data_IF_114971856050
#
_entry.id   IF_114971856050
#
_cell.length_a   1.000
_cell.length_b   1.000
_cell.length_c   1.000
_cell.angle_alpha   90.00
_cell.angle_beta   90.00
_cell.angle_gamma   90.00
#
_symmetry.space_group_name_H-M   'P 1'
#
loop_
_entity.id
_entity.type
_entity.pdbx_description
1 polymer ?
#
# COMPACT_ATOMS: atom_id res chain seq x y z
N UNK A 1 26.76 6.80 22.32
CA UNK A 1 27.60 5.91 23.11
C UNK A 1 28.12 4.68 21.95
N UNK A 2 29.06 5.20 20.74
CA UNK A 2 29.27 4.26 19.66
C UNK A 2 30.23 2.79 20.39
N UNK A 3 29.46 1.69 20.19
CA UNK A 3 30.27 0.38 20.88
C UNK A 3 30.56 0.42 19.10
N UNK A 4 31.72 -0.08 18.99
CA UNK A 4 32.99 -0.95 18.20
C UNK A 4 32.61 -2.39 18.42
N UNK A 5 32.18 -3.15 17.77
CA UNK A 5 32.75 -4.83 17.58
C UNK A 5 33.56 -4.77 16.52
N UNK A 6 34.72 -5.48 17.30
CA UNK A 6 35.91 -5.64 16.43
C UNK A 6 35.51 -7.01 15.49
N UNK A 7 35.62 -6.97 14.33
CA UNK A 7 35.47 -8.35 13.18
C UNK A 7 36.77 -9.24 13.83
N UNK A 8 36.29 -10.73 14.02
CA UNK A 8 37.30 -11.51 13.92
C UNK A 8 37.03 -12.63 12.76
N UNK A 9 37.44 -12.08 11.42
CA UNK A 9 37.60 -12.72 10.20
C UNK A 9 38.27 -14.49 10.94
N UNK A 10 37.66 -15.51 10.78
CA UNK A 10 38.78 -16.62 10.95
C UNK A 10 38.11 -17.26 9.45
N UNK A 11 39.49 -16.84 8.79
CA UNK A 11 39.64 -17.25 7.35
C UNK A 11 40.31 -18.80 7.66
N UNK A 12 39.29 -19.86 7.72
CA UNK A 12 40.16 -21.53 7.43
C UNK A 12 39.94 -21.58 5.82
N UNK A 13 41.35 -21.46 5.61
CA UNK A 13 41.81 -21.84 4.52
C UNK A 13 41.82 -23.57 4.61
N UNK A 14 41.62 -24.62 4.46
CA UNK A 14 41.75 -25.93 4.54
C UNK A 14 42.08 -25.86 3.32
N UNK A 15 43.65 -26.34 2.47
CA UNK A 15 43.76 -27.07 1.50
C UNK A 15 44.01 -28.53 1.38
N UNK A 16 43.13 -29.01 0.99
CA UNK A 16 42.79 -30.94 1.09
C UNK A 16 43.86 -30.90 -0.32
N UNK A 17 44.91 -31.84 -0.21
CA UNK A 17 45.55 -32.66 -0.78
C UNK A 17 44.62 -33.63 -2.01
N UNK A 18 43.97 -33.52 -3.12
CA UNK A 18 43.24 -34.49 -3.89
C UNK A 18 44.34 -35.70 -4.00
N UNK A 19 44.36 -36.83 -3.24
CA UNK A 19 44.66 -38.61 -4.04
C UNK A 19 43.45 -38.85 -4.01
N UNK A 20 43.46 -38.96 -5.87
CA UNK A 20 41.89 -39.92 -5.96
C UNK A 20 42.19 -41.02 -5.16
N UNK A 21 40.75 -41.17 -4.80
CA UNK A 21 40.05 -42.93 -4.63
C UNK A 21 38.43 -41.96 -5.36
N UNK A 22 38.09 -42.70 -6.14
CA UNK A 22 36.72 -42.65 -6.14
C UNK A 22 36.13 -42.98 -4.91
N UNK A 23 35.63 -42.52 -4.25
CA UNK A 23 34.41 -42.84 -3.07
C UNK A 23 33.02 -42.93 -3.89
N UNK A 24 32.63 -43.83 -3.49
CA UNK A 24 31.33 -44.33 -3.77
C UNK A 24 30.48 -42.87 -2.96
N UNK A 25 29.84 -42.39 -4.28
CA UNK A 25 28.60 -41.17 -3.51
C UNK A 25 27.89 -42.03 -2.41
N UNK A 26 27.27 -41.62 -0.97
CA UNK A 26 26.83 -41.93 -0.19
C UNK A 26 25.34 -41.54 -0.53
N UNK A 27 24.88 -42.45 -1.26
CA UNK A 27 23.39 -43.02 -1.21
C UNK A 27 22.43 -41.39 -0.58
N UNK A 28 22.57 -41.38 0.53
CA UNK A 28 22.13 -40.55 1.30
C UNK A 28 22.08 -39.12 1.06
N UNK A 29 23.25 -38.94 0.77
CA UNK A 29 23.24 -37.53 0.13
C UNK A 29 22.76 -36.83 -0.86
N UNK A 30 21.89 -38.26 -1.79
CA UNK A 30 21.19 -37.55 -2.88
C UNK A 30 19.68 -37.36 -2.02
N UNK A 31 19.10 -37.95 -1.42
CA UNK A 31 17.85 -38.26 -0.18
C UNK A 31 18.18 -36.49 0.49
N UNK A 32 19.70 -36.63 0.89
CA UNK A 32 19.56 -35.01 1.91
C UNK A 32 19.33 -34.07 0.81
N UNK A 33 19.78 -34.16 -0.53
CA UNK A 33 19.44 -33.11 -1.66
C UNK A 33 17.84 -33.31 -1.96
N UNK A 34 17.70 -34.28 -1.97
CA UNK A 34 16.06 -34.46 -2.18
C UNK A 34 15.34 -33.54 -1.20
N UNK A 35 15.41 -34.04 0.10
CA UNK A 35 14.79 -33.27 1.20
C UNK A 35 14.90 -31.68 0.62
N UNK A 36 15.93 -31.08 0.63
CA UNK A 36 16.80 -29.95 0.97
C UNK A 36 15.32 -29.09 -0.46
N UNK A 37 15.82 -29.51 -1.79
CA UNK A 37 14.88 -29.51 -3.03
C UNK A 37 13.47 -29.19 -2.49
N UNK A 38 13.19 -30.10 -1.81
CA UNK A 38 11.60 -30.02 -1.32
C UNK A 38 11.09 -28.99 -0.39
N UNK A 39 12.23 -28.22 0.41
CA UNK A 39 11.94 -27.08 1.24
C UNK A 39 12.09 -25.95 0.24
N UNK A 40 13.80 -26.14 -0.78
CA UNK A 40 14.42 -24.51 -0.58
C UNK A 40 14.32 -24.44 -2.19
N UNK A 41 13.61 -25.21 -2.95
CA UNK A 41 14.21 -25.29 -4.91
C UNK A 41 13.19 -24.41 -5.08
N UNK A 42 13.32 -23.50 -5.85
CA UNK A 42 12.25 -22.54 -6.47
C UNK A 42 10.68 -23.70 -7.34
N UNK A 43 9.73 -22.43 -6.80
CA UNK A 43 8.60 -23.88 -7.85
C UNK A 43 8.32 -23.48 -8.85
N UNK A 44 8.94 -22.11 -9.45
CA UNK A 44 9.08 -22.12 -10.78
C UNK A 44 10.29 -21.95 -11.20
N UNK A 45 10.50 -21.85 -12.65
CA UNK A 45 11.86 -21.75 -13.31
C UNK A 45 11.75 -19.95 -13.27
N UNK A 46 10.95 -18.99 -13.59
CA UNK A 46 10.76 -17.85 -13.51
C UNK A 46 10.55 -16.94 -13.02
N UNK A 47 10.35 -17.47 -11.69
CA UNK A 47 10.87 -16.60 -10.45
C UNK A 47 11.32 -17.35 -9.64
N UNK A 48 11.93 -16.63 -8.69
CA UNK A 48 12.65 -16.53 -7.44
C UNK A 48 11.72 -16.64 -6.39
N UNK A 49 11.89 -17.59 -4.92
CA UNK A 49 11.70 -17.81 -3.59
C UNK A 49 12.21 -16.27 -3.38
N UNK A 50 11.18 -15.57 -2.98
CA UNK A 50 11.11 -13.93 -2.51
C UNK A 50 10.90 -13.94 -0.58
N UNK A 51 11.84 -13.80 0.01
CA UNK A 51 11.95 -13.80 1.51
C UNK A 51 12.02 -12.42 1.75
N UNK A 52 11.53 -11.73 2.61
CA UNK A 52 11.50 -9.91 3.17
C UNK A 52 11.76 -10.21 4.31
N UNK A 53 11.34 -11.05 5.16
CA UNK A 53 11.73 -11.36 6.51
C UNK A 53 12.83 -12.02 7.10
N UNK A 54 13.51 -12.22 8.36
CA UNK A 54 14.42 -13.22 9.00
C UNK A 54 13.76 -14.20 8.83
N UNK A 55 14.68 -15.26 8.47
CA UNK A 55 13.87 -16.85 8.66
C UNK A 55 15.10 -17.93 9.16
N UNK A 56 14.58 -18.92 9.94
CA UNK A 56 15.33 -20.40 10.09
C UNK A 56 15.81 -21.20 8.90
N UNK A 57 16.75 -21.78 9.30
CA UNK A 57 17.31 -23.26 8.48
C UNK A 57 17.80 -23.87 9.29
N UNK A 58 17.38 -25.31 9.01
CA UNK A 58 18.05 -26.04 10.06
C UNK A 58 19.49 -26.51 9.84
N UNK A 59 20.24 -26.79 11.51
CA UNK A 59 21.66 -27.31 11.35
C UNK A 59 21.72 -29.03 11.41
N UNK A 60 20.90 -29.71 10.75
CA UNK A 60 20.73 -30.92 10.57
C UNK A 60 19.54 -31.66 10.01
N UNK A 61 19.56 -32.52 9.21
CA UNK A 61 18.83 -33.56 8.39
C UNK A 61 19.08 -35.14 9.59
N UNK A 62 17.90 -35.65 8.98
CA UNK A 62 17.69 -36.59 10.11
C UNK A 62 17.03 -37.84 8.78
N UNK A 63 18.18 -38.57 8.32
CA UNK A 63 17.93 -39.52 7.39
C UNK A 63 18.09 -41.32 7.90
N UNK A 64 17.21 -41.84 7.62
CA UNK A 64 17.07 -42.88 8.40
C UNK A 64 17.66 -43.20 9.86
N UNK A 65 17.11 -42.71 10.55
CA UNK A 65 17.70 -42.19 11.73
C UNK A 65 19.13 -41.76 12.34
N UNK A 66 20.26 -41.45 10.90
CA UNK A 66 21.48 -40.90 11.18
C UNK A 66 21.10 -39.17 10.79
N UNK A 67 21.92 -38.64 11.33
CA UNK A 67 22.18 -37.09 11.63
C UNK A 67 23.15 -37.11 10.52
N UNK A 68 22.78 -35.69 9.50
CA UNK A 68 23.59 -35.37 8.31
C UNK A 68 23.81 -33.66 8.80
N UNK A 69 24.96 -33.24 9.18
CA UNK A 69 24.66 -32.05 9.71
C UNK A 69 24.89 -31.12 8.65
N UNK A 70 24.41 -29.83 8.48
CA UNK A 70 24.09 -28.46 7.62
C UNK A 70 24.91 -27.74 8.33
N UNK A 71 25.56 -27.22 7.17
CA UNK A 71 25.95 -25.19 7.54
C UNK A 71 25.25 -24.88 6.48
N UNK A 72 25.60 -23.69 6.76
CA UNK A 72 24.72 -22.48 5.33
C UNK A 72 25.94 -21.61 5.05
N UNK A 73 25.71 -20.99 4.01
CA UNK A 73 26.54 -20.19 3.81
C UNK A 73 25.43 -18.85 2.39
N UNK A 74 26.09 -17.58 2.30
CA UNK A 74 25.21 -17.01 1.30
C UNK A 74 26.82 -16.01 0.56
N UNK A 75 26.29 -15.93 -0.69
CA UNK A 75 27.49 -15.15 -1.54
C UNK A 75 27.19 -14.14 -1.79
N UNK A 76 27.16 -13.65 -0.57
CA UNK A 76 26.74 -11.46 -0.22
C UNK A 76 27.06 -11.30 1.25
N UNK A 77 27.52 -9.89 1.61
CA UNK A 77 27.54 -9.73 2.72
C UNK A 77 26.56 -8.89 3.71
N UNK A 78 25.71 -8.44 2.43
CA UNK A 78 24.31 -8.06 2.85
C UNK A 78 23.53 -9.27 3.68
N UNK A 79 23.81 -10.06 3.95
CA UNK A 79 22.82 -11.22 4.56
C UNK A 79 23.87 -12.09 5.70
N UNK A 80 23.26 -11.92 6.72
CA UNK A 80 24.32 -12.84 7.79
C UNK A 80 23.46 -13.97 7.95
N UNK A 81 24.35 -14.87 8.78
CA UNK A 81 23.91 -16.31 9.50
C UNK A 81 24.62 -16.67 10.88
N UNK A 82 23.75 -16.40 11.29
CA UNK A 82 24.06 -16.66 12.87
C UNK A 82 23.67 -18.18 13.22
N UNK A 83 24.65 -18.64 14.25
CA UNK A 83 23.42 -19.75 15.25
C UNK A 83 22.32 -19.39 16.17
N UNK A 84 21.35 -20.12 15.87
CA UNK A 84 20.41 -19.64 16.37
C UNK A 84 19.95 -20.76 17.18
N UNK A 85 18.53 -20.74 18.25
CA UNK A 85 18.04 -21.45 19.27
C UNK A 85 17.71 -22.94 18.48
N UNK A 86 17.44 -24.10 19.36
CA UNK A 86 17.30 -25.25 18.94
C UNK A 86 18.03 -25.82 17.81
N UNK A 87 19.43 -25.92 17.47
CA UNK A 87 19.83 -26.17 16.62
C UNK A 87 19.52 -26.15 15.24
N UNK A 88 19.45 -24.86 14.91
CA UNK A 88 18.98 -24.06 13.79
C UNK A 88 19.68 -22.77 13.47
N UNK A 89 19.54 -22.81 12.51
CA UNK A 89 20.69 -20.76 11.87
C UNK A 89 19.54 -20.20 11.96
N UNK A 90 19.66 -18.73 12.08
CA UNK A 90 18.79 -17.11 11.33
C UNK A 90 19.48 -17.21 10.52
N UNK A 91 18.75 -16.57 9.11
CA UNK A 91 19.02 -16.03 8.07
C UNK A 91 18.47 -14.48 8.46
N UNK A 92 19.31 -13.88 8.65
CA UNK A 92 19.17 -12.22 9.32
C UNK A 92 19.23 -11.43 7.86
N UNK A 93 17.58 -10.70 7.54
CA UNK A 93 17.92 -9.94 6.13
C UNK A 93 17.66 -8.78 6.49
N UNK A 94 18.37 -7.66 5.90
CA UNK A 94 18.33 -6.49 6.05
C UNK A 94 16.91 -6.04 5.26
N UNK A 95 16.13 -6.13 6.28
CA UNK A 95 14.33 -5.59 5.89
C UNK A 95 14.20 -3.81 4.97
N UNK A 96 15.51 -2.90 5.63
CA UNK A 96 15.45 -2.09 4.87
C UNK A 96 16.33 -1.87 4.16
N UNK A 97 16.45 -2.86 3.30
CA UNK A 97 17.56 -3.13 1.77
C UNK A 97 16.26 -2.47 0.61
N UNK A 98 16.56 -1.25 0.23
CA UNK A 98 16.64 -0.38 -0.94
C UNK A 98 16.37 -1.10 -2.30
N UNK A 99 17.10 -2.29 -2.99
CA UNK A 99 16.86 -2.69 -4.38
C UNK A 99 16.91 -4.36 -3.78
N UNK A 100 15.93 -4.70 -4.80
CA UNK A 100 15.78 -6.33 -4.92
C UNK A 100 17.75 -7.23 -4.59
N UNK A 101 17.57 -8.44 -3.71
CA UNK A 101 18.96 -8.35 -3.61
C UNK A 101 18.57 -9.81 -3.92
N UNK A 102 19.12 -10.15 -4.76
CA UNK A 102 19.47 -11.70 -5.34
C UNK A 102 20.49 -12.34 -4.95
N UNK A 103 20.54 -13.17 -4.17
CA UNK A 103 21.92 -14.14 -3.13
C UNK A 103 21.47 -15.62 -3.45
N UNK A 104 22.72 -16.41 -3.42
CA UNK A 104 22.40 -18.09 -3.28
C UNK A 104 23.12 -18.69 -2.12
N UNK A 105 21.57 -18.95 -1.37
CA UNK A 105 22.24 -19.52 -0.10
C UNK A 105 22.50 -20.92 -0.45
N UNK A 106 23.66 -20.93 -0.24
CA UNK A 106 24.02 -22.72 -0.38
C UNK A 106 24.01 -23.65 0.99
N UNK A 107 23.39 -24.93 0.87
CA UNK A 107 23.68 -25.94 2.10
C UNK A 107 24.75 -26.97 1.72
N UNK A 108 25.43 -26.80 2.81
CA UNK A 108 26.50 -27.83 2.93
C UNK A 108 25.96 -29.28 3.92
N UNK A 109 25.77 -30.12 3.05
CA UNK A 109 25.46 -31.31 3.86
C UNK A 109 26.64 -31.82 4.07
N UNK A 110 27.05 -32.55 5.43
CA UNK A 110 28.19 -33.83 5.91
C UNK A 110 27.72 -34.66 6.19
N UNK A 111 28.20 -36.09 5.69
CA UNK A 111 27.94 -37.23 5.54
C UNK A 111 28.81 -37.81 6.84
N UNK A 112 28.42 -38.56 7.34
CA UNK A 112 29.07 -39.69 8.86
C UNK A 112 30.62 -39.98 8.04
N UNK A 113 31.06 -40.43 7.08
CA UNK A 113 32.26 -40.67 6.14
C UNK A 113 32.88 -39.47 6.15
N UNK A 114 32.72 -38.22 6.15
CA UNK A 114 32.97 -36.92 6.31
C UNK A 114 33.15 -36.41 4.59
N UNK A 115 32.68 -37.03 3.75
CA UNK A 115 32.06 -36.56 2.36
C UNK A 115 31.32 -35.05 2.24
N UNK A 116 31.05 -34.00 1.77
CA UNK A 116 29.99 -33.12 1.54
C UNK A 116 29.18 -33.24 0.46
N UNK A 117 28.47 -32.25 0.62
CA UNK A 117 27.45 -31.57 -0.71
C UNK A 117 26.50 -30.21 -0.71
N UNK A 118 27.63 -29.51 -1.52
CA UNK A 118 26.53 -28.25 -1.83
C UNK A 118 25.42 -28.44 -2.29
N UNK A 119 24.37 -27.68 -2.30
CA UNK A 119 23.51 -27.46 -3.04
C UNK A 119 22.73 -26.23 -2.73
N UNK A 120 22.74 -25.19 -3.75
CA UNK A 120 22.98 -23.88 -3.87
C UNK A 120 21.27 -23.88 -4.47
N UNK A 121 20.53 -22.74 -3.82
CA UNK A 121 19.30 -22.33 -3.99
C UNK A 121 19.23 -20.34 -4.28
N UNK A 122 18.77 -20.47 -5.70
CA UNK A 122 18.91 -18.78 -5.43
C UNK A 122 17.57 -17.87 -5.14
N UNK A 123 17.58 -17.35 -3.97
CA UNK A 123 16.83 -16.27 -3.44
C UNK A 123 16.78 -14.90 -3.88
N UNK A 124 15.56 -14.19 -3.87
CA UNK A 124 15.51 -12.90 -3.55
C UNK A 124 14.61 -11.81 -2.61
N UNK A 125 15.55 -11.12 -1.63
CA UNK A 125 15.00 -10.12 -0.38
C UNK A 125 14.62 -9.00 -1.75
N UNK A 126 13.06 -9.03 -1.54
CA UNK A 126 12.75 -7.83 -2.59
C UNK A 126 13.24 -6.58 -1.80
N UNK A 127 12.86 -5.32 -2.34
CA UNK A 127 13.45 -4.31 -1.71
C UNK A 127 12.10 -3.80 -1.02
N UNK A 128 12.73 -3.09 0.41
CA UNK A 128 11.81 -2.70 1.42
C UNK A 128 10.94 -2.07 1.05
N UNK A 129 9.72 -1.70 1.27
CA UNK A 129 8.73 -1.17 0.75
C UNK A 129 8.71 -0.32 1.70
N UNK A 130 10.10 0.39 1.43
CA UNK A 130 10.76 1.72 2.47
C UNK A 130 8.95 2.91 2.15
N UNK A 131 8.58 3.32 3.28
CA UNK A 131 7.60 4.59 3.25
C UNK A 131 8.56 5.65 2.54
N UNK A 132 8.74 5.34 1.15
CA UNK A 132 9.42 6.30 0.02
C UNK A 132 8.21 7.54 -0.09
N UNK A 133 8.62 8.32 0.62
CA UNK A 133 8.29 9.99 -0.56
C UNK A 133 8.23 9.79 -2.00
N UNK A 134 7.06 10.39 -2.47
CA UNK A 134 6.91 10.61 -3.92
C UNK A 134 8.54 11.19 -4.52
N UNK A 135 9.09 12.01 -3.82
CA UNK A 135 10.39 12.51 -4.11
C UNK A 135 11.88 10.96 -4.15
N UNK A 136 11.36 10.28 -3.21
CA UNK A 136 12.20 9.18 -3.30
C UNK A 136 12.19 7.82 -4.39
N UNK A 137 10.47 7.64 -4.45
CA UNK A 137 9.83 6.95 -5.45
C UNK A 137 10.98 7.39 -7.09
N UNK A 138 10.80 8.58 -7.38
CA UNK A 138 11.11 9.06 -8.72
C UNK A 138 12.89 9.34 -9.09
N UNK A 139 13.43 9.34 -7.35
CA UNK A 139 14.87 9.31 -7.33
C UNK A 139 15.36 7.79 -7.57
N UNK A 140 14.53 6.99 -7.33
CA UNK A 140 14.53 5.37 -7.36
C UNK A 140 14.46 5.21 -8.39
N UNK A 141 13.74 5.60 -9.17
CA UNK A 141 13.01 5.45 -10.80
C UNK A 141 14.32 5.69 -11.58
N UNK A 142 14.84 7.25 -11.25
CA UNK A 142 15.96 7.58 -12.31
C UNK A 142 17.17 7.04 -12.05
N UNK A 143 17.11 6.09 -10.81
CA UNK A 143 18.65 5.14 -10.80
C UNK A 143 18.78 4.33 -11.38
N UNK A 144 17.52 3.63 -11.59
CA UNK A 144 16.93 2.28 -12.32
C UNK A 144 18.27 2.21 -13.61
N UNK A 145 18.84 1.13 -14.07
CA UNK A 145 19.57 0.75 -15.22
C UNK A 145 18.40 0.98 -16.23
N UNK A 146 19.44 0.80 -17.52
CA UNK A 146 18.43 1.12 -18.97
C UNK A 146 17.86 -0.13 -18.92
N UNK A 147 16.34 -0.45 -19.41
CA UNK A 147 15.27 -1.27 -19.59
C UNK A 147 14.95 -1.95 -18.04
N UNK A 148 15.49 -1.59 -16.85
CA UNK A 148 15.59 -1.95 -15.47
C UNK A 148 13.77 -1.72 -14.95
N UNK A 149 13.21 -2.61 -14.35
CA UNK A 149 12.15 -1.66 -13.74
C UNK A 149 11.88 -2.38 -12.37
N UNK A 150 11.33 -1.61 -11.56
CA UNK A 150 10.74 -1.63 -10.52
C UNK A 150 9.84 -3.24 -9.90
N UNK A 151 10.28 -3.89 -8.69
CA UNK A 151 9.60 -5.15 -8.89
C UNK A 151 8.30 -5.14 -8.16
N UNK A 152 7.45 -3.78 -7.74
CA UNK A 152 6.66 -3.59 -7.10
C UNK A 152 5.74 -2.54 -7.69
N UNK A 153 4.58 -2.16 -8.06
CA UNK A 153 3.41 -1.22 -8.54
C UNK A 153 4.01 -0.16 -7.07
N UNK A 154 4.20 1.10 -7.84
CA UNK A 154 4.25 2.51 -6.89
C UNK A 154 3.37 3.71 -7.52
N UNK A 155 2.65 4.40 -6.49
CA UNK A 155 1.70 4.84 -6.57
C UNK A 155 2.23 6.54 -6.48
N UNK A 156 2.27 7.16 -7.56
CA UNK A 156 2.49 9.17 -7.75
C UNK A 156 1.21 9.79 -7.56
N UNK A 157 1.32 10.75 -7.08
CA UNK A 157 0.70 11.54 -7.47
C UNK A 157 1.49 12.76 -8.05
N UNK A 158 0.60 13.58 -9.05
CA UNK A 158 1.34 14.51 -9.87
C UNK A 158 0.15 15.25 -10.70
N UNK A 159 1.03 16.65 -11.46
CA UNK A 159 0.23 17.30 -12.02
C UNK A 159 0.91 17.09 -13.87
N UNK A 160 -0.29 16.66 -14.63
CA UNK A 160 -0.24 16.87 -15.72
C UNK A 160 0.49 17.54 -16.79
N UNK A 161 1.34 17.26 -16.99
CA UNK A 161 2.51 18.19 -17.80
C UNK A 161 2.35 18.40 -19.52
N UNK A 162 2.23 17.57 -20.26
CA UNK A 162 1.93 17.08 -21.38
C UNK A 162 0.92 15.89 -21.86
N UNK A 163 0.06 16.08 -23.14
CA UNK A 163 -0.42 14.51 -23.37
C UNK A 163 0.59 14.20 -24.37
N UNK A 164 0.85 13.40 -24.24
CA UNK A 164 1.85 12.57 -25.40
C UNK A 164 1.62 12.06 -26.68
N UNK A 165 0.73 10.93 -26.30
CA UNK A 165 -0.31 10.39 -27.16
C UNK A 165 -2.12 10.40 -26.87
N UNK A 166 -2.75 11.28 -27.33
CA UNK A 166 -4.21 11.10 -27.17
C UNK A 166 -4.62 9.87 -27.00
N UNK A 167 -6.07 10.24 -25.85
CA UNK A 167 -6.80 8.81 -26.22
C UNK A 167 -6.96 7.93 -27.09
N UNK A 168 -6.88 6.75 -27.40
CA UNK A 168 -7.39 6.04 -28.38
C UNK A 168 -8.68 5.25 -28.12
N UNK A 169 -9.96 5.33 -28.46
CA UNK A 169 -11.19 4.75 -28.36
C UNK A 169 -10.47 2.94 -28.95
N UNK A 170 -9.34 2.98 -29.22
CA UNK A 170 -9.38 1.17 -30.30
C UNK A 170 -8.57 0.66 -28.74
N UNK A 171 -7.94 1.56 -28.45
CA UNK A 171 -7.00 0.39 -27.25
C UNK A 171 -7.64 1.07 -25.93
N UNK A 172 -8.11 2.27 -25.48
CA UNK A 172 -8.70 2.44 -23.86
C UNK A 172 -8.27 3.15 -23.39
N UNK A 173 -6.74 3.62 -24.05
CA UNK A 173 -5.49 4.19 -23.44
C UNK A 173 -5.36 5.36 -23.48
N UNK A 174 -4.75 6.36 -22.56
CA UNK A 174 -3.34 7.72 -22.77
C UNK A 174 -2.18 7.43 -22.89
N UNK A 175 -1.16 8.09 -23.28
CA UNK A 175 -0.18 8.62 -22.62
C UNK A 175 -0.24 10.16 -22.50
N UNK A 176 0.51 10.39 -21.15
CA UNK A 176 0.36 11.49 -20.78
C UNK A 176 1.79 11.45 -19.86
N UNK A 177 2.60 12.98 -19.26
CA UNK A 177 3.82 12.96 -18.94
C UNK A 177 3.31 13.89 -17.43
N UNK A 178 3.61 13.42 -15.85
CA UNK A 178 3.46 13.95 -14.82
C UNK A 178 4.31 14.52 -14.29
N UNK A 179 4.47 15.94 -13.55
CA UNK A 179 5.14 16.02 -13.09
C UNK A 179 4.57 15.90 -11.26
N UNK A 180 5.84 15.48 -10.67
CA UNK A 180 5.89 14.86 -9.13
C UNK A 180 6.09 16.37 -8.19
N UNK A 181 5.30 16.82 -7.69
CA UNK A 181 5.51 17.51 -6.67
C UNK A 181 6.83 19.18 -7.31
N UNK A 182 7.67 19.34 -6.61
CA UNK A 182 8.50 20.94 -7.22
C UNK A 182 9.59 19.95 -8.48
N UNK A 183 9.53 18.44 -8.19
CA UNK A 183 10.60 17.58 -9.35
C UNK A 183 10.64 17.80 -10.67
N UNK A 184 10.30 19.38 -11.41
CA UNK A 184 10.24 19.82 -12.63
C UNK A 184 11.30 19.07 -14.09
N UNK A 185 12.79 18.29 -13.49
CA UNK A 185 13.68 18.06 -14.24
C UNK A 185 13.42 16.37 -13.83
N UNK A 186 12.65 15.79 -13.71
CA UNK A 186 12.45 14.36 -13.23
C UNK A 186 11.17 14.09 -13.45
N UNK A 187 10.44 14.22 -15.04
CA UNK A 187 9.15 13.95 -15.29
C UNK A 187 9.09 12.29 -15.32
N UNK A 188 7.70 12.14 -15.11
CA UNK A 188 6.98 10.35 -15.13
C UNK A 188 6.20 10.50 -16.21
N UNK A 189 6.48 9.46 -16.96
CA UNK A 189 5.74 9.23 -18.27
C UNK A 189 4.72 8.00 -17.94
N UNK A 190 3.66 8.26 -18.02
CA UNK A 190 2.51 7.36 -17.98
C UNK A 190 1.90 6.68 -19.54
N UNK A 191 2.69 5.57 -19.49
CA UNK A 191 2.64 4.97 -20.73
C UNK A 191 1.64 3.82 -20.93
N UNK A 192 0.66 4.44 -22.11
CA UNK A 192 -0.64 3.75 -21.96
C UNK A 192 -1.68 3.49 -20.90
N UNK A 193 -1.85 4.59 -20.13
CA UNK A 193 -2.52 4.49 -19.07
C UNK A 193 -4.16 4.54 -19.00
N UNK A 194 -4.54 3.62 -18.01
CA UNK A 194 -5.96 3.13 -18.65
C UNK A 194 -6.96 3.54 -16.96
N UNK A 195 -8.30 3.36 -16.92
CA UNK A 195 -8.84 3.65 -15.78
C UNK A 195 -9.90 4.72 -15.99
N UNK A 196 -10.94 4.90 -15.57
CA UNK A 196 -11.89 5.93 -15.12
C UNK A 196 -11.54 7.11 -15.31
N UNK A 197 -12.09 8.05 -16.36
CA UNK A 197 -11.48 9.41 -16.36
C UNK A 197 -10.05 9.79 -17.44
N UNK A 198 -9.85 8.58 -17.40
CA UNK A 198 -8.63 8.61 -18.48
C UNK A 198 -8.70 8.99 -20.06
N UNK A 199 -9.36 9.39 -20.27
CA UNK A 199 -9.78 9.62 -21.70
C UNK A 199 -10.32 11.38 -21.56
N UNK A 200 -10.61 11.98 -20.36
CA UNK A 200 -10.40 13.34 -20.46
C UNK A 200 -9.64 14.40 -19.57
N UNK A 201 -8.30 13.57 -19.66
CA UNK A 201 -7.16 14.24 -18.88
C UNK A 201 -7.01 15.30 -19.71
N UNK A 202 -6.48 16.38 -19.35
CA UNK A 202 -5.98 17.43 -19.90
C UNK A 202 -4.59 17.88 -19.03
N UNK A 203 -4.08 18.86 -19.44
CA UNK A 203 -2.71 19.45 -19.63
C UNK A 203 -2.90 20.27 -17.80
N UNK A 204 -2.19 20.02 -16.80
CA UNK A 204 -2.74 21.14 -15.79
C UNK A 204 -3.32 20.04 -14.39
N UNK A 205 -4.29 18.96 -14.93
CA UNK A 205 -4.95 18.31 -14.03
C UNK A 205 -4.08 17.47 -12.75
N UNK A 206 -4.18 17.33 -12.36
CA UNK A 206 -3.55 16.13 -10.81
C UNK A 206 -4.18 15.28 -10.32
N UNK A 207 -3.38 14.16 -10.99
CA UNK A 207 -3.80 13.05 -10.84
C UNK A 207 -2.95 11.80 -9.84
N UNK A 208 -3.54 10.72 -9.56
CA UNK A 208 -2.96 9.57 -8.79
C UNK A 208 -2.77 8.43 -9.48
N UNK A 209 -1.64 8.04 -10.38
CA UNK A 209 -1.23 7.16 -10.85
C UNK A 209 -0.89 5.82 -10.12
N UNK A 210 -1.27 4.50 -10.81
CA UNK A 210 -0.60 3.33 -10.15
C UNK A 210 0.08 2.39 -10.45
N UNK A 211 1.03 1.30 -10.95
CA UNK A 211 2.06 0.77 -11.46
C UNK A 211 3.18 0.78 -11.62
N UNK A 212 3.88 -0.20 -12.45
CA UNK A 212 5.66 -0.61 -12.31
C UNK A 212 6.31 0.67 -12.91
N UNK A 213 7.09 1.23 -12.31
CA UNK A 213 8.25 2.47 -12.94
C UNK A 213 9.56 1.21 -13.81
N UNK A 214 9.50 2.14 -14.81
CA UNK A 214 10.98 1.35 -15.29
C UNK A 214 11.51 2.54 -15.88
N UNK A 215 12.99 2.33 -16.45
CA UNK A 215 13.57 2.98 -17.58
C UNK A 215 13.38 2.01 -18.53
N UNK A 216 12.76 3.08 -19.59
CA UNK A 216 12.81 2.39 -21.06
C UNK A 216 13.82 3.48 -21.73
N UNK A 217 14.54 2.68 -22.15
CA UNK A 217 15.93 3.06 -22.88
C UNK A 217 15.94 4.55 -22.68
N UNK A 218 16.20 4.75 -21.67
CA UNK A 218 16.90 6.54 -20.59
C UNK A 218 14.64 7.54 -20.47
N UNK A 219 13.84 6.67 -20.75
CA UNK A 219 12.68 7.48 -20.63
C UNK A 219 12.17 7.20 -19.08
N UNK A 220 12.04 7.76 -18.36
CA UNK A 220 11.75 7.21 -16.68
C UNK A 220 9.91 7.01 -16.88
N UNK A 221 9.38 5.93 -16.95
CA UNK A 221 7.89 5.60 -17.01
C UNK A 221 6.98 4.75 -16.55
N UNK A 222 5.92 4.89 -15.88
CA UNK A 222 4.83 4.13 -15.55
C UNK A 222 4.74 2.79 -16.74
N UNK A 223 5.05 1.97 -17.13
CA UNK A 223 5.02 0.69 -17.93
C UNK A 223 3.59 0.56 -18.23
N UNK A 224 2.94 0.14 -19.33
CA UNK A 224 2.19 -0.31 -19.57
C UNK A 224 1.27 -1.26 -18.94
N UNK A 225 -0.12 -1.14 -18.59
CA UNK A 225 -1.13 -1.39 -17.63
C UNK A 225 -1.00 -0.40 -16.33
N UNK A 226 -0.63 0.33 -16.04
CA UNK A 226 -0.72 1.73 -15.22
C UNK A 226 -1.78 2.07 -15.23
N UNK A 227 -2.83 2.27 -13.93
CA UNK A 227 -3.96 2.95 -13.80
C UNK A 227 -4.24 4.14 -13.54
N UNK A 228 -4.85 5.29 -13.85
CA UNK A 228 -5.74 6.20 -13.22
C UNK A 228 -6.49 6.01 -11.87
N UNK A 229 -5.53 5.81 -10.75
CA UNK A 229 -6.49 6.05 -9.56
C UNK A 229 -7.24 7.04 -9.14
N UNK A 230 -7.48 7.73 -9.96
CA UNK A 230 -8.24 8.65 -9.84
C UNK A 230 -7.49 10.64 -10.16
N UNK A 231 -8.01 11.55 -9.83
CA UNK A 231 -7.73 12.78 -9.58
C UNK A 231 -7.44 13.10 -8.12
N UNK A 232 -6.57 14.39 -7.97
CA UNK A 232 -6.37 14.80 -6.75
C UNK A 232 -5.34 13.67 -5.87
N UNK A 233 -4.49 14.21 -4.42
CA UNK A 233 -3.82 12.93 -4.44
C UNK A 233 -4.62 12.20 -2.93
N UNK A 234 -4.72 10.77 -3.90
CA UNK A 234 -5.25 9.58 -3.45
C UNK A 234 -4.26 8.28 -2.49
N UNK A 235 -4.00 9.02 -1.76
CA UNK A 235 -3.18 7.96 -0.55
C UNK A 235 -3.70 7.36 -0.10
N UNK A 236 -3.05 5.60 -0.74
CA UNK A 236 -3.22 4.01 0.06
C UNK A 236 -3.59 3.48 1.02
N UNK A 237 -4.26 3.13 1.71
CA UNK A 237 -5.01 2.68 3.19
C UNK A 237 -3.62 1.85 3.29
N UNK A 238 -2.54 0.77 2.75
CA UNK A 238 -1.19 0.38 3.09
C UNK A 238 -0.46 1.73 3.35
N UNK A 239 -0.32 3.00 3.01
CA UNK A 239 0.44 4.30 3.25
C UNK A 239 -0.10 5.08 4.27
N UNK A 240 -1.44 4.90 4.58
CA UNK A 240 -1.89 5.85 5.56
C UNK A 240 -1.68 5.04 6.73
N UNK A 241 -1.58 3.10 6.78
CA UNK A 241 -1.32 2.95 7.80
C UNK A 241 0.37 2.88 8.75
N UNK A 242 1.43 2.89 7.24
CA UNK A 242 2.68 3.07 7.42
C UNK A 242 3.28 4.64 8.14
N UNK A 243 2.38 5.54 7.38
CA UNK A 243 2.40 7.11 8.47
C UNK A 243 1.89 6.92 9.41
N UNK A 244 0.92 5.92 9.65
CA UNK A 244 0.29 6.16 11.25
C UNK A 244 1.56 5.57 11.87
N UNK A 245 1.94 4.20 11.50
CA UNK A 245 2.76 3.44 12.35
C UNK A 245 4.35 4.21 12.43
N UNK A 246 4.56 5.57 12.03
CA UNK A 246 5.89 6.00 11.59
C UNK A 246 5.46 7.61 12.89
N UNK A 247 4.37 7.76 13.46
CA UNK A 247 4.26 8.71 14.50
C UNK A 247 4.69 8.50 15.44
N UNK A 248 5.51 9.66 15.80
CA UNK A 248 6.12 9.34 17.35
C UNK A 248 4.72 9.23 18.65
N UNK A 249 5.28 9.24 19.84
CA UNK A 249 4.11 9.15 20.78
C UNK A 249 3.27 10.68 20.89
N UNK A 250 2.20 10.64 21.07
CA UNK A 250 1.63 11.83 20.88
C UNK A 250 1.42 12.53 19.56
N UNK A 251 1.55 12.14 18.81
CA UNK A 251 1.34 12.63 17.43
C UNK A 251 0.59 12.03 16.41
N UNK A 252 -0.19 13.21 15.94
CA UNK A 252 -1.06 12.43 14.67
C UNK A 252 -1.30 12.65 13.00
N UNK A 253 -1.80 12.00 12.79
CA UNK A 253 -2.07 12.61 10.81
C UNK A 253 -2.83 13.98 11.12
N UNK A 254 -2.13 14.94 10.40
CA UNK A 254 -2.78 16.35 9.65
C UNK A 254 -3.91 16.37 9.73
N UNK A 255 -4.38 15.03 8.83
CA UNK A 255 -5.86 14.79 7.66
C UNK A 255 -6.35 13.79 8.30
N UNK A 256 -8.07 13.65 8.64
CA UNK A 256 -9.01 12.78 8.71
C UNK A 256 -8.33 11.60 7.68
N UNK A 257 -9.05 10.72 8.12
CA UNK A 257 -8.72 9.08 7.18
C UNK A 257 -9.73 8.48 7.33
N UNK A 258 -9.99 7.91 6.11
CA UNK A 258 -10.77 6.47 6.67
C UNK A 258 -9.98 4.90 5.85
N UNK A 259 -10.36 4.19 6.86
CA UNK A 259 -9.40 2.96 6.91
C UNK A 259 -10.57 2.10 7.35
N UNK A 260 -10.63 0.79 6.04
CA UNK A 260 -11.34 -0.23 6.13
C UNK A 260 -10.45 -1.32 6.56
N UNK A 261 -11.79 -2.32 7.77
CA UNK A 261 -10.50 -3.50 7.94
C UNK A 261 -11.50 -4.20 8.74
N UNK A 262 -10.78 -5.50 8.82
CA UNK A 262 -11.73 -6.69 10.19
C UNK A 262 -11.66 -6.60 11.77
N UNK A 263 -12.84 -6.20 11.83
CA UNK A 263 -12.97 -5.96 13.83
C UNK A 263 -12.00 -7.63 14.18
N UNK A 264 -10.65 -7.57 14.83
CA UNK A 264 -9.81 -8.62 15.15
C UNK A 264 -10.23 -8.86 16.55
N UNK A 265 -10.66 -7.76 17.36
CA UNK A 265 -10.85 -7.78 18.81
C UNK A 265 -11.88 -6.67 19.14
N UNK A 266 -12.75 -7.31 20.51
CA UNK A 266 -13.66 -5.78 20.83
C UNK A 266 -12.81 -5.72 22.18
N UNK A 267 -12.38 -4.83 22.13
CA UNK A 267 -11.26 -3.86 23.64
C UNK A 267 -12.26 -3.54 25.02
N UNK A 268 -13.51 -2.47 24.49
CA UNK A 268 -14.19 -2.16 25.21
C UNK A 268 -15.51 -2.46 24.79
N UNK A 269 -16.74 -2.95 25.15
CA UNK A 269 -18.00 -3.59 24.96
C UNK A 269 -18.62 -2.08 24.59
N UNK A 270 -19.87 -2.01 24.02
CA UNK A 270 -20.80 -1.06 23.59
C UNK A 270 -21.53 -0.17 25.31
N UNK A 271 -20.93 0.59 25.20
CA UNK A 271 -22.06 1.58 26.23
C UNK A 271 -23.44 2.25 25.77
N UNK A 272 -23.97 1.54 26.66
CA UNK A 272 -25.21 2.39 26.38
C UNK A 272 -25.49 3.48 27.17
N UNK A 273 -24.39 4.33 28.05
CA UNK A 273 -24.16 5.43 28.27
C UNK A 273 -23.31 6.22 27.69
N UNK A 274 -22.57 5.82 27.15
CA UNK A 274 -21.64 6.61 26.33
C UNK A 274 -21.55 6.74 24.90
N UNK A 275 -22.55 5.60 24.33
CA UNK A 275 -22.76 5.55 23.42
C UNK A 275 -22.17 5.33 22.17
N UNK A 276 -20.95 4.62 22.54
CA UNK A 276 -19.45 4.09 21.62
C UNK A 276 -19.25 2.71 22.22
N UNK A 277 -18.32 2.06 21.43
CA UNK A 277 -17.75 0.83 21.53
C UNK A 277 -16.22 1.20 21.04
N UNK A 278 -15.19 0.29 22.16
CA UNK A 278 -13.69 0.41 21.18
C UNK A 278 -13.25 -0.90 20.67
N UNK A 279 -12.90 -0.85 19.25
CA UNK A 279 -13.05 -1.79 18.68
C UNK A 279 -11.27 -1.93 18.16
N UNK A 280 -10.41 -3.13 17.94
CA UNK A 280 -9.19 -3.33 16.99
C UNK A 280 -9.69 -3.61 15.53
N UNK A 281 -8.84 -2.96 14.63
CA UNK A 281 -9.49 -4.01 13.43
C UNK A 281 -7.89 -4.01 12.46
N UNK A 282 -8.19 -5.14 11.98
CA UNK A 282 -6.55 -5.06 11.02
C UNK A 282 -7.13 -5.05 9.51
N UNK A 283 -5.97 -4.32 8.85
CA UNK A 283 -6.37 -3.72 7.29
C UNK A 283 -5.71 -4.49 6.13
N UNK A 284 -6.32 -4.91 5.79
CA UNK A 284 -5.81 -5.34 4.07
C UNK A 284 -4.70 -6.91 4.58
N UNK A 285 -5.26 -7.43 5.51
CA UNK A 285 -4.59 -8.61 6.04
C UNK A 285 -3.53 -8.41 6.96
N UNK A 286 -3.31 -6.94 7.33
CA UNK A 286 -1.58 -6.84 8.07
C UNK A 286 -1.63 -7.03 9.18
N UNK A 287 -1.70 -8.23 10.35
CA UNK A 287 -1.89 -8.76 11.92
C UNK A 287 -0.68 -7.64 12.62
N UNK A 288 0.07 -7.48 12.14
CA UNK A 288 1.16 -6.36 12.59
C UNK A 288 1.13 -5.22 12.44
N UNK A 289 0.10 -4.74 11.87
CA UNK A 289 -0.24 -3.17 11.91
C UNK A 289 -1.64 -2.82 12.32
N UNK A 290 -1.96 -3.57 13.28
CA UNK A 290 -3.52 -3.46 14.02
C UNK A 290 -3.83 -1.94 14.24
N UNK A 291 -5.44 -1.28 14.09
CA UNK A 291 -5.24 0.03 14.12
C UNK A 291 -6.54 -0.30 15.57
N UNK A 292 -6.60 0.54 16.46
CA UNK A 292 -7.81 0.23 17.78
C UNK A 292 -8.56 1.93 16.82
N UNK A 293 -9.92 1.40 17.38
CA UNK A 293 -10.85 2.36 16.56
C UNK A 293 -11.45 2.71 18.61
N UNK A 294 -10.57 3.91 19.12
CA UNK A 294 -11.35 4.26 20.10
C UNK A 294 -12.70 5.62 20.81
N UNK A 295 -13.34 4.72 21.56
CA UNK A 295 -14.60 5.25 21.52
C UNK A 295 -15.55 5.42 20.14
N UNK A 296 -15.54 4.48 19.40
CA UNK A 296 -16.33 3.97 17.80
C UNK A 296 -17.35 4.78 17.99
N UNK A 297 -18.20 5.08 17.45
CA UNK A 297 -19.65 5.52 17.52
C UNK A 297 -20.52 5.83 16.20
N UNK A 298 -21.74 5.76 15.67
CA UNK A 298 -22.23 5.72 14.16
C UNK A 298 -23.27 4.64 14.42
N UNK A 299 -24.05 4.66 13.15
CA UNK A 299 -25.23 3.70 13.41
C UNK A 299 -24.74 2.41 13.13
N UNK A 300 -24.82 1.18 13.49
CA UNK A 300 -24.69 -0.08 13.81
C UNK A 300 -23.60 -0.55 14.55
N UNK A 301 -22.77 0.79 15.35
CA UNK A 301 -21.36 0.16 15.94
C UNK A 301 -21.77 -0.19 17.27
N UNK A 302 -23.02 -0.48 17.69
CA UNK A 302 -23.64 -1.21 18.86
C UNK A 302 -24.04 -2.86 18.46
N UNK A 303 -24.10 -2.97 17.44
CA UNK A 303 -24.03 -4.43 17.38
C UNK A 303 -22.95 -4.80 16.50
N UNK A 304 -21.86 -4.38 16.41
CA UNK A 304 -20.52 -4.89 15.87
C UNK A 304 -19.76 -6.43 16.53
N UNK A 305 -19.43 -7.16 16.12
CA UNK A 305 -18.61 -8.21 16.48
C UNK A 305 -17.11 -8.48 16.07
N UNK A 306 -17.03 -9.40 16.51
CA UNK A 306 -15.16 -9.86 16.10
C UNK A 306 -15.45 -10.68 14.41
N UNK A 307 -14.47 -10.42 13.39
CA UNK A 307 -14.68 -10.63 12.41
C UNK A 307 -15.67 -10.11 11.18
N UNK A 308 -16.03 -8.90 11.70
CA UNK A 308 -16.80 -8.06 11.13
C UNK A 308 -15.83 -7.14 9.90
N UNK A 309 -15.98 -6.82 8.83
CA UNK A 309 -15.85 -5.72 7.74
C UNK A 309 -16.28 -4.57 8.17
N UNK A 310 -15.66 -3.71 8.95
CA UNK A 310 -15.96 -2.16 9.11
C UNK A 310 -15.36 -1.24 8.62
N UNK A 311 -15.85 0.27 7.80
CA UNK A 311 -15.05 1.14 7.32
C UNK A 311 -15.15 2.23 9.01
N UNK A 312 -14.32 3.40 8.93
CA UNK A 312 -13.98 3.87 10.41
C UNK A 312 -13.04 5.42 9.77
N UNK A 313 -14.46 6.54 10.03
CA UNK A 313 -13.60 8.10 9.44
C UNK A 313 -13.14 8.55 10.76
N UNK A 314 -11.83 9.09 10.93
CA UNK A 314 -11.66 10.19 11.94
C UNK A 314 -9.70 10.20 11.76
N UNK A 315 -9.36 11.06 12.83
CA UNK A 315 -7.89 11.06 12.78
C UNK A 315 -6.99 9.75 13.77
N UNK A 316 -6.14 9.99 13.20
CA UNK A 316 -5.48 8.57 13.56
C UNK A 316 -4.21 9.36 14.29
N UNK A 317 -3.64 9.03 15.62
CA UNK A 317 -2.79 9.33 16.06
C UNK A 317 -2.20 8.19 16.49
N UNK A 318 -0.91 8.21 17.56
CA UNK A 318 -0.27 7.43 18.11
C UNK A 318 -0.35 8.17 19.72
N UNK A 319 -1.05 7.10 20.13
CA UNK A 319 -1.14 7.16 21.88
C UNK A 319 -0.62 6.53 22.73
N UNK A 320 0.83 6.94 23.39
CA UNK A 320 1.24 5.76 23.99
C UNK A 320 2.04 4.30 23.43
N UNK A 321 1.93 4.51 21.98
CA UNK A 321 2.66 3.45 21.40
C UNK A 321 1.44 2.32 20.87
N UNK A 322 0.28 2.58 21.18
CA UNK A 322 -0.72 2.14 20.54
C UNK A 322 -1.36 2.94 19.39
N UNK A 323 -1.02 2.91 18.21
CA UNK A 323 -1.97 3.64 17.21
C UNK A 323 -3.61 3.36 17.00
N UNK A 324 -4.38 4.47 16.98
CA UNK A 324 -5.48 4.94 17.12
C UNK A 324 -6.04 5.59 16.24
N UNK A 325 -7.73 5.75 16.35
CA UNK A 325 -8.55 6.08 16.03
C UNK A 325 -9.09 7.01 16.88
N UNK A 326 -8.38 8.49 16.93
CA UNK A 326 -8.87 9.32 18.37
C UNK A 326 -10.84 9.12 18.87
N UNK A 327 -10.51 9.72 19.80
CA UNK A 327 -12.10 10.04 20.18
C UNK A 327 -12.65 10.68 19.11
N UNK A 328 -14.16 10.35 18.68
CA UNK A 328 -14.97 11.39 17.65
C UNK A 328 -14.75 10.74 16.70
N UNK A 329 -14.34 9.02 16.54
CA UNK A 329 -14.10 8.81 15.48
C UNK A 329 -15.46 7.82 14.90
N UNK A 330 -16.06 7.48 13.40
CA UNK A 330 -17.21 7.37 13.44
C UNK A 330 -17.09 6.34 12.07
N UNK A 331 -18.31 5.23 12.74
CA UNK A 331 -18.56 4.14 11.86
C UNK A 331 -19.16 4.43 10.23
N UNK A 332 -18.81 4.12 9.15
CA UNK A 332 -19.38 4.57 7.89
C UNK A 332 -19.30 3.12 7.37
N UNK A 333 -21.02 3.53 6.60
CA UNK A 333 -20.74 2.47 5.38
C UNK A 333 -19.75 2.19 5.08
N UNK A 334 -19.38 0.70 4.26
CA UNK A 334 -18.29 0.26 3.93
C UNK A 334 -18.23 0.52 2.44
N UNK A 335 -19.69 0.91 1.74
CA UNK A 335 -20.12 1.14 -0.08
C UNK A 335 -19.43 2.55 -0.04
N UNK A 336 -19.78 3.34 1.02
CA UNK A 336 -19.82 5.26 0.86
C UNK A 336 -17.93 5.53 1.19
N UNK A 337 -17.40 4.72 1.22
CA UNK A 337 -16.03 4.65 1.51
C UNK A 337 -15.60 5.74 0.06
N UNK A 338 -15.66 5.38 -0.71
CA UNK A 338 -15.05 6.32 -1.88
C UNK A 338 -15.82 7.63 -1.63
N UNK A 339 -17.07 8.03 -1.75
CA UNK A 339 -17.85 9.84 -1.28
C UNK A 339 -16.76 10.09 -0.15
N UNK A 340 -16.64 8.93 0.78
CA UNK A 340 -16.13 9.42 1.73
C UNK A 340 -14.43 10.38 1.69
N UNK A 341 -13.84 9.26 0.98
CA UNK A 341 -12.56 9.74 0.40
C UNK A 341 -12.76 11.57 -0.36
N UNK A 342 -13.53 11.74 -1.01
CA UNK A 342 -13.77 12.21 -2.07
C UNK A 342 -14.34 13.84 -1.13
N UNK A 343 -15.11 13.85 -0.32
CA UNK A 343 -15.49 14.76 0.99
C UNK A 343 -13.90 15.13 2.20
N UNK A 344 -13.48 14.03 2.06
CA UNK A 344 -12.65 14.79 2.57
C UNK A 344 -11.48 15.46 1.76
N UNK A 345 -10.92 15.30 0.51
CA UNK A 345 -10.30 15.45 -0.51
C UNK A 345 -11.03 17.04 -0.66
N UNK A 346 -12.53 17.26 -0.81
CA UNK A 346 -12.96 18.56 -0.88
C UNK A 346 -12.65 19.54 0.27
N UNK A 347 -12.55 19.01 1.68
CA UNK A 347 -12.37 19.51 2.69
C UNK A 347 -11.07 20.58 2.99
N UNK A 348 -9.78 19.81 2.06
CA UNK A 348 -8.74 19.93 2.10
C UNK A 348 -8.43 20.95 1.19
N UNK A 349 -9.33 21.36 0.56
CA UNK A 349 -8.83 22.26 -0.52
C UNK A 349 -8.97 23.53 0.24
N UNK A 350 -7.78 24.49 -0.70
CA UNK A 350 -7.63 25.91 0.22
C UNK A 350 -8.78 26.38 0.18
N UNK A 351 -9.16 27.60 0.57
CA UNK A 351 -10.20 28.44 0.39
C UNK A 351 -10.04 29.00 -1.29
N UNK A 352 -11.53 29.04 -2.14
CA UNK A 352 -11.45 29.61 -2.83
C UNK A 352 -10.91 28.67 -4.48
N UNK A 353 -10.29 27.19 -3.40
CA UNK A 353 -9.84 26.47 -4.71
C UNK A 353 -10.35 25.31 -4.77
N UNK A 354 -10.14 25.06 -6.45
CA UNK A 354 -11.49 24.21 -6.84
C UNK A 354 -10.60 22.51 -7.35
N UNK A 355 -11.43 21.18 -7.52
CA UNK A 355 -10.53 20.04 -7.92
C UNK A 355 -10.72 20.85 -9.41
N UNK A 356 -9.19 19.80 -9.96
CA UNK A 356 -9.39 20.03 -11.54
C UNK A 356 -10.32 18.91 -12.10
N UNK A 357 -10.56 18.35 -11.74
CA UNK A 357 -11.70 17.06 -12.45
C UNK A 357 -12.55 16.79 -11.59
N UNK A 358 -14.14 16.13 -12.24
CA UNK A 358 -15.24 15.61 -11.20
C UNK A 358 -15.01 14.91 -10.61
N UNK A 359 -15.71 14.81 -9.50
CA UNK A 359 -15.89 13.89 -8.20
C UNK A 359 -17.62 13.68 -8.35
N UNK A 360 -17.47 12.39 -7.89
CA UNK A 360 -19.08 11.56 -7.80
C UNK A 360 -18.97 11.26 -6.21
N UNK A 361 -20.21 11.94 -5.48
CA UNK A 361 -20.26 11.50 -3.93
C UNK A 361 -21.84 11.27 -4.10
N UNK A 362 -22.08 9.93 -3.66
CA UNK A 362 -23.52 9.18 -2.69
C UNK A 362 -23.38 10.05 -1.34
N UNK A 363 -24.73 10.27 -1.18
CA UNK A 363 -25.03 10.74 -0.09
C UNK A 363 -26.17 11.69 0.24
N UNK A 364 -26.79 11.50 1.53
CA UNK A 364 -28.01 11.78 1.92
C UNK A 364 -28.47 13.42 2.13
N UNK A 365 -29.50 14.08 1.36
CA UNK A 365 -30.06 15.34 1.52
C UNK A 365 -30.29 15.64 3.02
N UNK A 366 -29.69 16.36 3.27
CA UNK A 366 -30.01 17.15 5.25
C UNK A 366 -30.62 18.44 4.57
N UNK A 367 -30.65 19.08 4.01
CA UNK A 367 -31.37 20.54 3.85
C UNK A 367 -31.41 21.05 2.10
N UNK A 368 -32.26 21.85 1.74
CA UNK A 368 -32.91 22.38 0.67
C UNK A 368 -32.65 24.06 0.38
N UNK A 369 -31.20 24.53 0.55
CA UNK A 369 -31.02 26.12 0.99
C UNK A 369 -31.85 26.99 -0.14
N UNK A 370 -31.84 25.67 -1.49
CA UNK A 370 -32.72 26.80 -2.57
C UNK A 370 -33.73 25.66 -3.49
N UNK A 371 -34.94 26.18 -3.07
CA UNK A 371 -35.91 25.00 -3.69
C UNK A 371 -36.19 24.67 -5.57
N UNK A 372 -35.91 23.94 -6.18
CA UNK A 372 -36.30 23.89 -7.51
C UNK A 372 -36.71 25.14 -8.19
N UNK A 373 -36.18 25.77 -8.97
CA UNK A 373 -36.64 26.84 -10.03
C UNK A 373 -37.54 26.56 -11.48
N UNK A 374 -38.10 26.60 -11.78
CA UNK A 374 -38.28 26.14 -13.05
C UNK A 374 -38.41 27.35 -13.93
N UNK A 375 -37.58 28.53 -13.88
CA UNK A 375 -36.85 29.24 -14.76
C UNK A 375 -35.11 28.54 -15.33
N UNK A 376 -34.62 28.34 -13.75
CA UNK A 376 -33.05 28.07 -14.60
C UNK A 376 -32.69 26.67 -14.18
N UNK A 377 -33.86 25.88 -14.12
CA UNK A 377 -33.83 24.33 -14.18
C UNK A 377 -32.72 23.85 -13.49
N UNK A 378 -33.14 24.07 -12.30
CA UNK A 378 -32.32 23.79 -10.80
C UNK A 378 -32.65 23.94 -9.20
N UNK A 379 -31.87 22.78 -8.52
CA UNK A 379 -32.22 22.97 -7.03
C UNK A 379 -30.67 23.60 -6.38
N UNK A 380 -31.03 23.71 -5.17
CA UNK A 380 -29.51 23.51 -4.34
C UNK A 380 -30.30 22.70 -3.41
N UNK A 381 -29.22 21.81 -2.78
CA UNK A 381 -29.06 20.59 -1.70
C UNK A 381 -27.68 20.98 -0.92
N UNK A 382 -27.95 20.59 0.22
CA UNK A 382 -26.91 20.13 1.32
C UNK A 382 -27.00 18.52 1.39
N UNK A 383 -25.79 18.07 0.97
CA UNK A 383 -25.72 16.51 1.65
C UNK A 383 -24.85 15.65 2.77
N UNK A 384 -24.82 14.92 3.06
CA UNK A 384 -23.84 14.17 3.31
C UNK A 384 -23.52 12.71 3.24
N UNK A 385 -22.25 12.42 2.96
CA UNK A 385 -22.32 11.21 2.56
C UNK A 385 -21.64 10.57 4.12
N UNK A 386 -21.64 9.28 3.70
CA UNK A 386 -21.56 8.32 4.65
C UNK A 386 -22.07 8.89 6.20
N UNK A 387 -22.95 9.45 6.55
CA UNK A 387 -23.27 9.85 7.47
C UNK A 387 -21.90 10.98 8.52
N UNK A 388 -21.20 11.43 7.89
CA UNK A 388 -20.29 12.39 8.26
C UNK A 388 -21.16 13.21 8.23
N UNK A 389 -22.61 13.56 9.55
CA UNK A 389 -22.92 14.90 10.12
C UNK A 389 -21.82 16.35 9.90
N UNK A 390 -20.88 16.78 10.33
CA UNK A 390 -19.99 17.69 10.46
C UNK A 390 -19.48 17.78 8.75
N UNK A 391 -19.60 16.93 8.06
CA UNK A 391 -18.99 17.60 6.58
C UNK A 391 -20.00 17.52 5.22
N UNK A 392 -20.77 18.26 5.33
CA UNK A 392 -21.61 18.84 4.27
C UNK A 392 -21.02 19.33 2.95
N UNK A 393 -21.80 18.56 1.94
CA UNK A 393 -21.33 19.20 0.68
C UNK A 393 -22.03 19.94 0.42
N UNK A 394 -22.44 20.88 -0.18
CA UNK A 394 -23.98 22.03 -1.30
C UNK A 394 -23.98 21.35 -2.23
N UNK A 395 -24.62 21.36 -3.21
CA UNK A 395 -24.52 21.02 -4.56
C UNK A 395 -25.62 22.11 -5.16
N UNK A 396 -24.54 22.58 -5.74
CA UNK A 396 -24.76 24.11 -5.94
C UNK A 396 -25.21 24.36 -7.47
N UNK A 397 -26.94 24.19 -7.62
CA UNK A 397 -27.29 24.46 -8.58
C UNK A 397 -27.39 22.95 -9.54
N UNK A 398 -28.12 22.06 -8.64
CA UNK A 398 -27.93 20.97 -9.24
C UNK A 398 -28.96 20.56 -10.13
N UNK A 399 -28.68 20.12 -11.21
CA UNK A 399 -29.57 19.63 -12.52
C UNK A 399 -29.82 18.31 -12.80
N UNK A 400 -30.63 17.77 -13.54
CA UNK A 400 -30.94 16.39 -13.82
C UNK A 400 -32.09 15.83 -13.49
N UNK A 401 -32.05 14.53 -13.96
CA UNK A 401 -33.50 14.30 -13.96
C UNK A 401 -33.82 13.48 -13.02
N UNK A 402 -34.72 14.31 -12.52
CA UNK A 402 -35.61 13.99 -11.29
C UNK A 402 -35.34 15.40 -9.81
N UNK A 403 -34.22 15.65 -10.59
CA UNK A 403 -33.58 17.38 -9.43
C UNK A 403 -35.04 18.04 -8.63
N UNK A 404 -35.85 17.92 -9.49
CA UNK A 404 -36.83 18.86 -9.42
C UNK A 404 -37.95 18.06 -8.31
N UNK A 405 -38.02 16.86 -7.86
CA UNK A 405 -38.63 15.86 -6.73
C UNK A 405 -38.02 16.17 -5.82
N UNK A 406 -36.51 16.45 -5.38
CA UNK A 406 -35.81 16.19 -4.51
C UNK A 406 -36.62 16.35 -3.05
N UNK A 407 -36.18 16.06 -1.99
CA UNK A 407 -36.56 15.80 -0.49
C UNK A 407 -35.60 15.87 0.34
N UNK A 408 -35.74 16.32 1.31
CA UNK A 408 -34.45 16.10 2.54
C UNK A 408 -34.93 14.69 3.30
N UNK A 409 -33.75 13.55 3.46
CA UNK A 409 -34.07 12.26 3.22
C UNK A 409 -33.37 11.13 2.33
N UNK A 410 -33.29 12.00 1.35
CA UNK A 410 -33.43 11.28 -0.22
C UNK A 410 -31.92 11.24 -0.07
N UNK A 411 -31.59 9.77 -0.94
CA UNK A 411 -29.98 9.52 -0.82
C UNK A 411 -29.90 9.90 -2.86
N UNK A 412 -29.02 10.73 -2.75
CA UNK A 412 -28.76 10.99 -4.17
C UNK A 412 -27.16 10.79 -4.55
N UNK A 413 -26.82 10.58 -5.86
CA UNK A 413 -25.50 10.56 -6.63
C UNK A 413 -25.28 11.95 -7.54
N UNK A 414 -24.38 12.36 -6.94
CA UNK A 414 -24.01 13.92 -7.52
C UNK A 414 -22.76 13.65 -8.44
N UNK A 415 -22.59 14.66 -9.35
CA UNK A 415 -21.34 14.39 -10.26
C UNK A 415 -20.87 16.07 -10.97
N UNK A 416 -20.02 16.24 -10.07
CA UNK A 416 -19.28 17.48 -10.74
C UNK A 416 -18.24 18.28 -9.89
N UNK A 417 -17.63 19.31 -10.35
CA UNK A 417 -16.41 19.74 -9.81
C UNK A 417 -16.24 20.13 -7.94
N UNK A 418 -15.79 19.57 -7.36
CA UNK A 418 -15.84 20.39 -5.80
C UNK A 418 -14.62 21.35 -5.52
N UNK A 419 -15.37 22.54 -4.68
CA UNK A 419 -14.49 23.42 -4.45
C UNK A 419 -14.81 23.76 -3.19
N UNK A 420 -13.92 24.76 -2.79
CA UNK A 420 -14.20 25.38 -1.35
C UNK A 420 -14.31 26.94 -1.87
N UNK A 421 -15.49 27.04 -1.40
CA UNK A 421 -16.20 28.64 -2.06
C UNK A 421 -15.90 29.61 -0.75
N UNK A 422 -15.16 30.08 -0.33
CA UNK A 422 -14.92 30.82 0.78
C UNK A 422 -15.74 30.03 2.23
N UNK A 423 -14.65 28.97 1.91
CA UNK A 423 -14.74 28.31 3.61
C UNK A 423 -15.99 27.10 3.18
N UNK A 424 -17.28 27.13 2.51
CA UNK A 424 -18.14 26.17 1.98
C UNK A 424 -17.40 25.33 1.45
N UNK A 425 -17.37 23.80 1.31
CA UNK A 425 -17.03 22.86 0.41
C UNK A 425 -18.31 22.65 -0.44
N UNK A 426 -18.36 22.50 -2.09
CA UNK A 426 -19.61 22.62 -2.68
C UNK A 426 -19.10 22.44 -4.29
N UNK A 427 -20.18 21.21 -4.69
CA UNK A 427 -20.32 21.10 -6.51
C UNK A 427 -20.50 22.19 -6.92
N UNK A 428 -19.43 23.23 -7.68
CA UNK A 428 -19.68 24.58 -8.50
C UNK A 428 -20.97 23.82 -9.30
N UNK A 429 -21.96 25.14 -9.65
CA UNK A 429 -22.38 25.07 -10.96
C UNK A 429 -21.97 24.27 -12.00
N UNK A 430 -23.41 23.75 -12.27
CA UNK A 430 -23.20 22.45 -13.57
C UNK A 430 -22.86 21.02 -13.18
N UNK A 431 -23.05 20.99 -11.67
CA UNK A 431 -23.02 19.58 -11.20
C UNK A 431 -24.08 18.75 -11.75
N UNK A 432 -24.67 17.54 -11.40
CA UNK A 432 -25.69 16.65 -12.41
C UNK A 432 -26.33 15.90 -11.32
N UNK A 433 -27.12 15.70 -10.96
CA UNK A 433 -27.61 14.35 -10.64
C UNK A 433 -27.18 12.98 -11.39
N UNK A 434 -27.21 12.05 -10.75
CA UNK A 434 -26.85 10.67 -11.48
C UNK A 434 -28.50 9.69 -11.61
#
# INVERSE_FOLDING_TARGET
MKKFFALLTALVLCAALFTGAALAEDENLASAKGLLDFWYKNKSRDKLTQTAEDYEVPAQLMIDGVAYPLTWSVDTDAIQITPAEDGKYLVDIDEANPKDLVYTLTATVTAPDGSTLDVPYERMVPAAVLDMSYADIVAAAYALDTDATMTKAQRLFGKVISIDTAWSDEYQNITVTIQVGELADQPIQCFRLTGEGAKDLKEGDEITVEGILKNYQGTVEFDKGCVLVGFGEIISQAATLDAAYALEDGAALTKPSVLKGVISSIDTAWSDEYQNITVTIVCDGKDEQPIQCYRLTGEGAKDLAVGDEIAVFGTIKNYKGTIEFDKGCVLVPVDSVASVKAVIAGYALAEDAAMTSESTITGVIVAIPTAWSDEYQNITVNMVAGGLEDYVIQCFRLTGEGAKDLKEGDEITVTGILKNYKGTVEFDKGCTLQ
#
